data_IF_340791005337
#
_entry.id   IF_340791005337
#
_cell.length_a   1.000
_cell.length_b   1.000
_cell.length_c   1.000
_cell.angle_alpha   90.00
_cell.angle_beta   90.00
_cell.angle_gamma   90.00
#
_symmetry.space_group_name_H-M   'P 1'
#
loop_
_entity.id
_entity.type
_entity.pdbx_description
1 polymer ?
#
# COMPACT_ATOMS: atom_id res chain seq x y z
N UNK A 1 -5.88 -0.53 -11.17
CA UNK A 1 -6.44 -1.38 -9.70
C UNK A 1 -6.39 0.01 -8.82
N UNK A 2 -7.39 0.51 -8.22
CA UNK A 2 -7.92 1.63 -7.05
C UNK A 2 -8.23 0.20 -6.20
N UNK A 3 -8.05 -0.95 -5.63
CA UNK A 3 -9.38 -1.91 -5.89
C UNK A 3 -8.78 -2.48 -3.89
N UNK A 4 -7.70 -2.21 -3.03
CA UNK A 4 -8.23 -2.15 -2.47
C UNK A 4 -8.73 -0.96 -1.16
N UNK A 5 -8.00 0.21 -1.53
CA UNK A 5 -7.70 1.11 -0.68
C UNK A 5 -7.72 2.53 -1.45
N UNK A 6 -8.90 3.87 -0.81
CA UNK A 6 -9.02 4.86 -1.54
C UNK A 6 -8.71 6.06 -0.70
N UNK A 7 -7.99 6.74 -0.96
CA UNK A 7 -7.81 8.13 0.16
C UNK A 7 -8.99 9.28 0.20
N UNK A 8 -9.83 9.11 -0.52
CA UNK A 8 -11.13 10.20 -0.36
C UNK A 8 -12.25 9.75 0.15
N UNK A 9 -12.32 8.14 0.28
CA UNK A 9 -12.79 7.51 1.53
C UNK A 9 -12.27 7.49 2.31
N UNK A 10 -10.79 7.39 2.71
CA UNK A 10 -10.54 7.23 4.30
C UNK A 10 -10.72 8.74 5.08
N UNK A 11 -10.39 9.61 3.75
CA UNK A 11 -10.60 11.17 4.18
C UNK A 11 -11.79 11.25 4.83
N UNK A 12 -12.78 10.97 4.65
CA UNK A 12 -14.08 11.34 4.48
C UNK A 12 -14.61 10.07 5.39
N UNK A 13 -14.66 9.19 5.81
CA UNK A 13 -15.10 8.04 6.93
C UNK A 13 -13.86 8.32 8.14
N UNK A 14 -12.54 8.72 8.11
CA UNK A 14 -11.76 8.60 9.73
C UNK A 14 -11.59 10.25 9.92
N UNK A 15 -12.38 11.37 8.82
CA UNK A 15 -12.31 12.72 9.41
C UNK A 15 -10.49 13.17 8.92
N UNK A 16 -9.85 12.24 8.19
CA UNK A 16 -8.58 12.34 7.88
C UNK A 16 -8.27 13.57 6.94
N UNK A 17 -7.23 14.81 7.22
CA UNK A 17 -6.37 14.91 6.00
C UNK A 17 -5.66 14.83 5.41
N UNK A 18 -5.28 14.98 4.36
CA UNK A 18 -4.54 14.13 2.87
C UNK A 18 -3.42 13.55 3.93
N UNK A 19 -2.59 13.97 4.47
CA UNK A 19 -1.46 13.37 5.29
C UNK A 19 -1.67 12.20 6.34
N UNK A 20 -2.97 13.03 7.21
CA UNK A 20 -3.24 11.31 8.27
C UNK A 20 -3.68 10.29 7.21
N UNK A 21 -4.92 10.56 5.98
CA UNK A 21 -5.21 9.74 5.39
C UNK A 21 -4.17 8.64 4.50
N UNK A 22 -2.93 9.26 3.62
CA UNK A 22 -2.28 8.18 3.44
C UNK A 22 -1.17 7.98 4.75
N UNK A 23 -0.98 7.84 5.60
CA UNK A 23 -0.74 7.06 6.65
C UNK A 23 -1.62 5.90 7.04
N UNK A 24 -3.05 6.06 7.25
CA UNK A 24 -4.04 5.18 7.63
C UNK A 24 -4.72 4.36 6.25
N UNK A 25 -3.99 4.68 4.52
CA UNK A 25 -4.02 3.71 3.93
C UNK A 25 -2.87 3.10 3.49
N UNK A 26 -1.40 2.96 3.89
CA UNK A 26 -0.20 2.14 4.10
C UNK A 26 -0.29 1.62 5.36
N UNK A 27 -1.13 1.41 6.57
CA UNK A 27 -1.39 0.47 7.22
C UNK A 27 -2.63 -0.49 6.98
N UNK A 28 -3.53 0.11 5.85
CA UNK A 28 -4.44 -0.95 5.38
C UNK A 28 -3.79 -1.86 4.52
N UNK A 29 -3.41 -1.10 3.46
CA UNK A 29 -2.70 -1.59 2.43
C UNK A 29 -1.65 -2.89 3.21
N UNK A 30 -1.22 -2.75 4.42
CA UNK A 30 -0.51 -3.66 4.31
C UNK A 30 -1.38 -5.09 5.15
N UNK A 31 -2.06 -4.53 6.01
CA UNK A 31 -3.49 -6.07 6.20
C UNK A 31 -3.48 -6.43 5.31
N UNK A 32 -3.62 -5.89 4.18
CA UNK A 32 -4.22 -6.50 2.35
C UNK A 32 -3.25 -7.26 2.01
N UNK A 33 -1.82 -7.42 2.27
CA UNK A 33 -0.81 -7.67 1.88
C UNK A 33 -0.75 -9.22 1.24
N UNK A 34 -1.21 -10.23 1.96
CA UNK A 34 -1.82 -11.47 0.95
C UNK A 34 -2.38 -11.54 -0.25
N UNK A 35 -3.64 -10.33 -0.24
CA UNK A 35 -4.58 -10.25 -0.97
C UNK A 35 -3.86 -10.02 -2.55
N UNK A 36 -2.75 -8.86 -1.96
CA UNK A 36 -2.08 -8.19 -3.44
C UNK A 36 -1.47 -9.28 -3.66
N UNK A 37 -0.37 -10.10 -3.22
CA UNK A 37 0.35 -10.83 -3.73
C UNK A 37 -0.43 -12.01 -3.94
N UNK A 38 -1.38 -12.42 -4.02
CA UNK A 38 -2.44 -13.52 -4.85
C UNK A 38 -2.94 -12.73 -6.35
N UNK A 39 -3.05 -11.02 -5.71
CA UNK A 39 -3.74 -10.77 -7.13
C UNK A 39 -2.31 -10.63 -8.35
N UNK A 40 -1.02 -10.21 -7.55
CA UNK A 40 -0.32 -10.16 -8.79
C UNK A 40 0.38 -11.50 -9.08
N UNK A 41 0.29 -12.83 -8.23
CA UNK A 41 0.21 -13.99 -9.02
C UNK A 41 -0.14 -14.78 -10.27
N UNK A 42 -1.24 -13.61 -10.29
CA UNK A 42 -2.67 -13.99 -11.22
C UNK A 42 -1.92 -13.28 -12.65
N UNK A 43 -0.99 -12.59 -12.26
CA UNK A 43 -0.34 -11.70 -13.78
C UNK A 43 1.19 -12.56 -13.96
N UNK A 44 0.82 -13.23 -15.92
CA UNK A 44 2.01 -13.64 -16.60
C UNK A 44 3.04 -12.30 -16.70
N UNK A 45 3.78 -11.90 -15.37
CA UNK A 45 4.74 -10.64 -15.69
C UNK A 45 6.31 -10.85 -14.98
N UNK A 46 7.35 -10.91 -16.04
CA UNK A 46 8.15 -10.59 -15.51
C UNK A 46 8.60 -9.52 -14.91
N UNK A 47 8.16 -8.61 -14.75
CA UNK A 47 8.78 -7.57 -13.47
C UNK A 47 6.79 -6.77 -12.62
N UNK A 48 7.37 -6.58 -12.00
CA UNK A 48 6.26 -5.45 -11.07
C UNK A 48 6.62 -3.90 -10.54
N UNK A 49 6.28 -3.27 -11.22
CA UNK A 49 6.61 -1.97 -10.82
C UNK A 49 5.87 -1.82 -9.85
N UNK A 50 6.37 -1.25 -8.55
CA UNK A 50 5.74 -0.89 -7.35
C UNK A 50 5.75 0.76 -6.67
N UNK A 51 4.56 1.62 -7.33
CA UNK A 51 5.16 3.14 -6.98
C UNK A 51 4.61 3.04 -5.55
N UNK A 52 5.33 4.28 -5.14
CA UNK A 52 5.81 4.45 -3.45
C UNK A 52 4.81 5.83 -3.45
N UNK A 53 4.83 5.96 -2.06
CA UNK A 53 3.83 7.27 -1.54
C UNK A 53 4.76 8.70 -1.90
N UNK A 54 4.14 9.81 -2.36
CA UNK A 54 5.44 10.59 -2.57
C UNK A 54 5.42 11.38 -1.15
N UNK A 55 5.56 10.84 -0.15
CA UNK A 55 6.24 11.36 1.32
C UNK A 55 7.16 10.23 1.46
N UNK A 56 8.59 10.79 1.42
CA UNK A 56 9.58 9.72 1.60
C UNK A 56 9.46 9.35 3.48
N UNK A 57 8.81 9.46 4.22
CA UNK A 57 8.49 9.57 5.33
C UNK A 57 7.53 8.21 5.53
N UNK A 58 6.82 7.90 4.69
CA UNK A 58 5.70 7.12 5.01
C UNK A 58 6.61 5.87 4.27
N UNK A 59 7.55 6.25 2.94
CA UNK A 59 8.03 4.77 2.75
C UNK A 59 9.46 4.33 3.22
N UNK A 60 10.04 5.15 4.16
CA UNK A 60 11.31 4.88 4.27
C UNK A 60 11.18 4.82 6.16
N UNK A 61 10.42 4.53 6.76
CA UNK A 61 10.25 4.82 8.46
C UNK A 61 8.72 4.47 8.96
N UNK A 62 8.42 3.64 7.76
CA UNK A 62 7.08 3.00 8.31
C UNK A 62 6.98 1.36 8.43
N UNK A 63 6.79 0.72 9.05
CA UNK A 63 6.58 -0.54 9.26
C UNK A 63 6.10 -1.08 8.34
N UNK A 64 4.31 -0.79 7.89
CA UNK A 64 3.57 -0.88 6.35
C UNK A 64 4.39 -1.17 5.24
N UNK A 65 5.36 0.23 5.02
CA UNK A 65 5.67 -0.33 3.58
C UNK A 65 7.22 -0.84 3.72
N UNK A 66 7.60 -1.40 5.09
CA UNK A 66 8.56 -2.06 5.18
C UNK A 66 8.06 -3.97 4.85
N UNK A 67 6.85 -4.12 5.75
CA UNK A 67 6.23 -5.09 5.30
C UNK A 67 5.57 -5.35 3.92
N UNK A 68 5.07 -4.68 3.21
CA UNK A 68 5.24 -4.44 1.90
C UNK A 68 6.34 -4.94 0.93
N UNK A 69 7.68 -4.23 1.32
CA UNK A 69 8.60 -4.93 0.52
C UNK A 69 9.08 -6.45 1.09
N UNK A 70 8.69 -6.70 2.09
CA UNK A 70 9.02 -8.10 2.50
C UNK A 70 7.99 -9.06 1.76
N UNK A 71 7.12 -8.57 1.80
CA UNK A 71 6.15 -9.41 1.25
C UNK A 71 6.05 -10.05 0.05
N UNK A 72 6.31 -8.66 -0.73
CA UNK A 72 6.41 -8.84 -2.27
C UNK A 72 7.83 -8.78 -2.90
N UNK A 73 8.86 -8.60 -2.65
CA UNK A 73 10.04 -8.55 -3.34
C UNK A 73 11.46 -9.94 -2.62
N UNK A 74 9.96 -10.73 -1.87
CA UNK A 74 11.06 -11.73 -1.37
C UNK A 74 10.46 -13.14 -2.82
N UNK A 75 11.13 -13.22 -3.41
CA UNK A 75 11.27 -14.49 -4.25
C UNK A 75 12.03 -15.55 -3.04
#
# INVERSE_FOLDING_TARGET
MRDWVRLPEIMSEYGLGPNGAQVAAADMIALKIFEVKQALQGYRSDFVLLDTPGQIELFAFREASKAMVEALGTD
#
